data_IF_871459248139
#
_entry.id   IF_871459248139
#
_cell.length_a   1.000
_cell.length_b   1.000
_cell.length_c   1.000
_cell.angle_alpha   90.00
_cell.angle_beta   90.00
_cell.angle_gamma   90.00
#
_symmetry.space_group_name_H-M   'P 1'
#
loop_
_entity.id
_entity.type
_entity.pdbx_description
1 polymer ?
#
# COMPACT_ATOMS: atom_id res chain seq x y z
N UNK A 1 75.99 62.83 44.32
CA UNK A 1 75.95 61.41 44.38
C UNK A 1 75.08 60.36 44.49
N UNK A 2 74.34 59.98 45.98
CA UNK A 2 73.04 59.53 46.39
C UNK A 2 72.32 59.90 45.77
N UNK A 3 71.55 61.03 45.85
CA UNK A 3 70.36 61.39 45.50
C UNK A 3 70.07 61.55 43.90
N UNK A 4 71.36 61.24 42.95
CA UNK A 4 71.95 61.36 41.53
C UNK A 4 71.48 59.50 41.11
N UNK A 5 71.69 59.12 41.82
CA UNK A 5 71.30 57.18 41.80
C UNK A 5 70.05 57.24 41.88
N UNK A 6 69.35 57.64 43.10
CA UNK A 6 68.26 57.34 43.32
C UNK A 6 67.06 58.08 42.69
N UNK A 7 67.63 58.66 41.38
CA UNK A 7 67.27 59.61 40.28
C UNK A 7 66.93 58.71 39.35
N UNK A 8 68.27 58.37 38.96
CA UNK A 8 68.53 57.29 38.37
C UNK A 8 67.74 55.93 37.97
N UNK A 9 67.62 55.34 38.92
CA UNK A 9 66.95 54.52 38.97
C UNK A 9 65.21 54.41 39.64
N UNK A 10 64.74 55.50 39.82
CA UNK A 10 63.18 55.52 39.61
C UNK A 10 62.76 56.39 37.98
N UNK A 11 63.64 56.86 37.10
CA UNK A 11 63.77 57.11 36.00
C UNK A 11 63.61 55.54 35.15
N UNK A 12 64.60 54.85 35.25
CA UNK A 12 64.75 53.21 34.87
C UNK A 12 63.30 52.75 35.06
N UNK A 13 62.95 52.67 36.61
CA UNK A 13 61.25 52.08 37.09
C UNK A 13 60.17 52.67 36.25
N UNK A 14 60.19 53.89 35.90
CA UNK A 14 59.57 54.39 35.20
C UNK A 14 59.23 54.21 33.69
N UNK A 15 60.46 54.05 33.11
CA UNK A 15 60.46 53.80 31.69
C UNK A 15 60.04 52.05 31.45
N UNK A 16 60.02 51.38 32.86
CA UNK A 16 59.79 49.30 32.62
C UNK A 16 58.07 49.82 33.06
N UNK A 17 57.33 50.76 33.45
CA UNK A 17 56.48 51.15 33.65
C UNK A 17 55.36 51.53 32.67
N UNK A 18 56.23 52.27 32.00
CA UNK A 18 55.58 52.89 30.26
C UNK A 18 55.81 52.10 29.19
N UNK A 19 56.61 51.33 29.46
CA UNK A 19 56.81 49.99 28.22
C UNK A 19 55.73 48.46 28.92
N UNK A 20 55.28 48.41 30.15
CA UNK A 20 54.19 47.87 30.47
C UNK A 20 53.21 48.31 30.10
N UNK A 21 52.79 49.71 30.31
CA UNK A 21 51.48 50.57 29.43
C UNK A 21 51.53 50.34 27.95
N UNK A 22 52.40 50.50 27.63
CA UNK A 22 52.56 50.15 26.01
C UNK A 22 51.65 48.78 25.62
N UNK A 23 52.69 48.00 26.35
CA UNK A 23 52.09 45.77 26.13
C UNK A 23 50.44 46.14 26.32
N UNK A 24 50.46 46.40 27.47
CA UNK A 24 48.83 46.58 28.00
C UNK A 24 48.01 46.97 26.93
N UNK A 25 47.98 48.30 26.42
CA UNK A 25 47.42 48.74 25.84
C UNK A 25 47.35 47.74 24.54
N UNK A 26 48.50 47.26 23.85
CA UNK A 26 48.38 46.58 22.37
C UNK A 26 47.80 45.18 22.49
N UNK A 27 47.57 45.00 23.44
CA UNK A 27 47.13 43.42 23.94
C UNK A 27 45.23 44.23 24.19
N UNK A 28 44.90 45.04 25.22
CA UNK A 28 43.64 45.29 24.79
C UNK A 28 43.36 46.01 23.22
N UNK A 29 43.60 46.36 22.56
CA UNK A 29 43.01 46.75 21.41
C UNK A 29 43.17 45.81 20.21
N UNK A 30 43.81 44.92 20.42
CA UNK A 30 43.72 42.97 19.80
C UNK A 30 42.79 42.72 20.22
N UNK A 31 42.71 42.52 21.84
CA UNK A 31 41.73 41.91 22.09
C UNK A 31 39.67 42.63 21.79
N UNK A 32 39.92 43.98 21.77
CA UNK A 32 38.91 45.06 20.93
C UNK A 32 38.56 44.33 19.89
N UNK A 33 39.60 44.27 18.62
CA UNK A 33 39.48 43.73 17.32
C UNK A 33 38.91 42.19 17.37
N UNK A 34 39.11 41.19 18.38
CA UNK A 34 38.24 40.51 18.20
C UNK A 34 37.90 40.15 18.66
N UNK A 35 37.17 41.05 19.30
CA UNK A 35 35.74 41.41 20.30
C UNK A 35 34.41 41.63 19.14
N UNK A 36 35.05 42.53 18.55
CA UNK A 36 34.46 43.42 16.73
C UNK A 36 34.11 42.43 15.82
N UNK A 37 34.98 41.65 15.86
CA UNK A 37 34.95 40.46 15.23
C UNK A 37 33.87 39.41 15.16
N UNK A 38 34.23 38.92 16.30
CA UNK A 38 32.96 38.22 17.09
C UNK A 38 31.84 38.51 16.59
N UNK A 39 31.42 39.43 17.44
CA UNK A 39 29.97 40.14 17.68
C UNK A 39 29.40 40.13 16.01
N UNK A 40 30.62 40.50 14.95
CA UNK A 40 30.09 40.15 13.56
C UNK A 40 29.50 39.09 13.38
N UNK A 41 30.42 37.76 13.41
CA UNK A 41 30.16 36.30 13.20
C UNK A 41 29.02 36.14 14.31
N UNK A 42 28.28 36.31 15.40
CA UNK A 42 27.33 36.19 16.34
C UNK A 42 26.26 36.71 15.38
N UNK A 43 26.23 37.91 14.96
CA UNK A 43 25.48 38.75 13.83
C UNK A 43 24.55 37.30 12.78
N UNK A 44 25.42 36.90 12.36
CA UNK A 44 25.67 36.25 10.72
C UNK A 44 25.29 34.98 11.46
N UNK A 45 25.54 34.37 11.92
CA UNK A 45 24.88 33.11 12.57
C UNK A 45 23.29 33.30 12.85
N UNK A 46 23.30 35.00 13.79
CA UNK A 46 21.70 34.72 14.54
C UNK A 46 21.01 35.00 13.28
N UNK A 47 21.51 35.51 12.20
CA UNK A 47 20.64 35.88 10.59
C UNK A 47 20.36 34.48 10.09
N UNK A 48 21.15 33.74 9.84
CA UNK A 48 21.27 32.20 9.46
C UNK A 48 19.95 31.26 10.25
N UNK A 49 20.06 31.62 11.59
CA UNK A 49 19.46 30.80 12.85
C UNK A 49 17.81 31.56 12.36
N UNK A 50 17.33 32.74 11.97
CA UNK A 50 16.15 33.11 12.07
C UNK A 50 15.57 32.87 10.67
N UNK A 51 16.68 32.82 9.73
CA UNK A 51 16.14 32.14 8.30
C UNK A 51 15.61 30.71 8.59
N UNK A 52 16.27 29.86 9.13
CA UNK A 52 15.84 28.54 9.30
C UNK A 52 14.92 28.56 10.30
N UNK A 53 14.82 29.19 11.19
CA UNK A 53 13.10 29.06 11.91
C UNK A 53 12.37 29.57 10.97
N UNK A 54 11.99 30.34 10.12
CA UNK A 54 11.20 30.60 9.36
C UNK A 54 10.75 29.43 8.32
N UNK A 55 11.81 28.37 8.01
CA UNK A 55 11.84 27.32 6.94
C UNK A 55 11.15 26.21 8.21
N UNK A 56 11.34 26.51 9.25
CA UNK A 56 10.72 25.20 9.88
C UNK A 56 9.26 25.16 9.87
N UNK A 57 8.92 26.81 10.58
CA UNK A 57 7.49 26.86 10.36
C UNK A 57 6.45 26.97 9.29
N UNK A 58 7.00 27.13 7.87
CA UNK A 58 6.54 26.99 7.12
C UNK A 58 6.65 25.15 6.26
N UNK A 59 7.59 24.41 6.70
CA UNK A 59 7.41 23.04 6.64
C UNK A 59 6.63 22.57 7.76
N UNK A 60 5.96 23.11 9.04
CA UNK A 60 5.19 22.71 10.41
C UNK A 60 3.74 23.31 9.63
N UNK A 61 3.11 24.27 8.65
CA UNK A 61 2.35 24.40 8.31
C UNK A 61 1.92 23.60 6.78
N UNK A 62 3.13 22.94 6.11
CA UNK A 62 2.48 21.80 5.02
C UNK A 62 2.20 20.57 5.45
N UNK A 63 3.22 20.52 6.57
CA UNK A 63 2.74 19.13 7.53
C UNK A 63 1.45 19.16 8.68
N UNK A 64 1.10 20.39 8.88
CA UNK A 64 -0.52 20.29 9.40
C UNK A 64 -1.53 20.33 7.97
N UNK A 65 -1.14 20.81 7.03
CA UNK A 65 -2.26 20.51 5.73
C UNK A 65 -2.47 18.94 5.21
N UNK A 66 -1.24 18.45 5.29
CA UNK A 66 -1.01 17.51 4.91
C UNK A 66 -1.97 16.29 6.03
N UNK A 67 -1.66 16.48 7.40
CA UNK A 67 -2.36 15.59 8.48
C UNK A 67 -3.72 15.92 8.40
N UNK A 68 -4.44 17.29 7.74
CA UNK A 68 -6.06 17.62 7.53
C UNK A 68 -6.33 16.40 6.26
N UNK A 69 -5.54 16.30 5.53
CA UNK A 69 -5.81 16.05 4.19
C UNK A 69 -6.05 13.95 4.58
N UNK A 70 -4.68 13.63 5.83
CA UNK A 70 -5.40 12.41 5.84
C UNK A 70 -6.43 11.68 6.92
N UNK A 71 -6.48 12.69 7.53
CA UNK A 71 -8.15 12.52 8.33
C UNK A 71 -9.10 12.73 7.54
N UNK A 72 -8.97 13.43 6.41
CA UNK A 72 -10.33 13.22 5.65
C UNK A 72 -10.13 12.29 4.67
N UNK A 73 -8.66 11.50 4.46
CA UNK A 73 -8.93 9.92 3.74
C UNK A 73 -9.67 9.06 4.71
N UNK A 74 -9.14 9.15 5.73
CA UNK A 74 -9.43 8.48 7.09
C UNK A 74 -10.94 8.23 6.74
N UNK A 75 -11.80 8.81 6.91
CA UNK A 75 -12.99 9.69 7.23
C UNK A 75 -13.50 8.93 6.25
N UNK A 76 -13.13 9.29 4.43
CA UNK A 76 -13.74 8.45 3.61
C UNK A 76 -13.42 6.71 3.41
N UNK A 77 -12.56 6.02 3.71
CA UNK A 77 -12.42 5.09 3.89
C UNK A 77 -12.99 4.40 4.97
N UNK A 78 -13.34 4.67 5.86
CA UNK A 78 -13.98 4.32 7.25
C UNK A 78 -15.78 4.14 6.63
N UNK A 79 -16.33 5.43 5.63
CA UNK A 79 -17.55 5.41 4.93
C UNK A 79 -17.72 4.33 4.25
N UNK A 80 -16.59 4.12 3.22
CA UNK A 80 -16.53 2.89 2.20
C UNK A 80 -16.64 1.43 3.07
N UNK A 81 -15.60 1.23 4.41
CA UNK A 81 -15.88 0.27 4.81
C UNK A 81 -16.75 -0.37 5.35
N UNK A 82 -17.77 0.64 5.83
CA UNK A 82 -19.37 0.39 6.47
C UNK A 82 -20.53 0.16 5.11
N UNK A 83 -20.10 0.49 4.41
CA UNK A 83 -20.94 0.07 2.86
C UNK A 83 -20.13 -1.19 2.69
N UNK A 84 -19.04 -1.28 2.83
CA UNK A 84 -18.63 -2.93 2.25
C UNK A 84 -19.71 -3.75 3.73
N UNK A 85 -19.57 -3.75 4.01
CA UNK A 85 -20.46 -4.30 5.46
C UNK A 85 -21.90 -4.75 5.36
N UNK A 86 -22.35 -3.43 4.65
CA UNK A 86 -23.97 -2.98 4.08
C UNK A 86 -23.89 -4.40 2.92
N UNK A 87 -23.08 -4.26 2.15
CA UNK A 87 -23.45 -5.40 1.01
C UNK A 87 -22.84 -6.81 1.23
N UNK A 88 -22.63 -7.38 2.45
CA UNK A 88 -22.25 -8.65 2.74
C UNK A 88 -23.37 -8.74 3.55
N UNK A 89 -24.26 -8.30 4.04
CA UNK A 89 -25.56 -8.77 4.62
C UNK A 89 -26.61 -8.53 3.25
N UNK A 90 -26.06 -7.79 2.38
CA UNK A 90 -27.57 -8.47 0.89
C UNK A 90 -27.29 -9.49 0.14
N UNK A 91 -25.45 -9.94 0.44
CA UNK A 91 -25.30 -10.83 -0.61
C UNK A 91 -25.91 -12.56 0.99
N UNK A 92 -25.75 -12.16 1.95
CA UNK A 92 -26.33 -13.21 2.84
C UNK A 92 -27.86 -13.29 2.98
N UNK A 93 -28.36 -12.14 2.39
CA UNK A 93 -29.53 -12.66 1.59
C UNK A 93 -30.39 -13.00 0.66
N UNK A 94 -29.57 -12.66 -0.13
CA UNK A 94 -29.77 -13.27 -2.01
C UNK A 94 -29.12 -14.62 -1.66
N UNK A 95 -28.09 -15.07 -0.90
CA UNK A 95 -28.10 -16.47 -0.78
C UNK A 95 -29.13 -17.55 -0.05
N UNK A 96 -29.78 -16.40 0.91
CA UNK A 96 -31.19 -17.52 1.90
C UNK A 96 -32.33 -17.27 0.41
N UNK A 97 -32.19 -16.39 -0.11
CA UNK A 97 -33.40 -16.08 -1.16
C UNK A 97 -33.19 -17.91 -2.19
N UNK A 98 -31.81 -18.18 -2.64
CA UNK A 98 -31.92 -18.90 -3.37
C UNK A 98 -31.94 -20.43 -2.98
N UNK A 99 -31.51 -20.82 -1.48
CA UNK A 99 -32.28 -21.80 -0.82
C UNK A 99 -33.68 -21.48 -0.82
N UNK A 100 -34.52 -20.59 -0.48
CA UNK A 100 -35.59 -21.12 -1.18
C UNK A 100 -36.23 -21.37 -1.79
N UNK A 101 -35.90 -20.35 -3.22
CA UNK A 101 -36.05 -20.83 -4.47
C UNK A 101 -35.68 -22.61 -5.14
N UNK A 102 -34.47 -22.83 -4.32
CA UNK A 102 -34.35 -24.32 -4.75
C UNK A 102 -35.21 -25.32 -3.72
N UNK A 103 -35.59 -24.65 -3.25
CA UNK A 103 -36.58 -25.77 -1.60
C UNK A 103 -37.92 -25.84 -2.68
N UNK A 104 -38.51 -24.69 -2.89
CA UNK A 104 -39.54 -24.43 -3.65
C UNK A 104 -39.57 -25.35 -5.23
N UNK A 105 -38.92 -25.40 -5.25
CA UNK A 105 -38.75 -25.55 -7.40
C UNK A 105 -38.61 -27.35 -7.30
N UNK A 106 -37.99 -28.03 -5.68
CA UNK A 106 -37.99 -29.26 -5.21
C UNK A 106 -39.44 -29.57 -4.91
N UNK A 107 -40.23 -28.73 -3.99
CA UNK A 107 -41.47 -29.18 -3.58
C UNK A 107 -42.36 -29.39 -5.21
N UNK A 108 -42.28 -28.11 -6.16
CA UNK A 108 -43.41 -28.48 -7.03
C UNK A 108 -42.78 -29.27 -7.96
N UNK A 109 -41.37 -29.95 -8.12
CA UNK A 109 -41.76 -31.15 -9.02
C UNK A 109 -42.12 -32.31 -8.20
N UNK A 110 -41.96 -32.32 -6.90
CA UNK A 110 -42.62 -33.55 -6.38
C UNK A 110 -44.43 -33.65 -6.43
N UNK A 111 -44.83 -32.48 -6.61
CA UNK A 111 -46.11 -32.10 -7.09
C UNK A 111 -46.51 -32.87 -8.29
N UNK A 112 -45.77 -32.24 -9.10
CA UNK A 112 -46.02 -32.56 -10.48
C UNK A 112 -45.97 -33.82 -10.91
N UNK A 113 -44.58 -34.54 -10.64
CA UNK A 113 -44.86 -36.45 -10.09
C UNK A 113 -45.61 -37.18 -9.29
N UNK A 114 -46.29 -36.15 -8.71
CA UNK A 114 -47.74 -36.67 -7.83
C UNK A 114 -48.82 -36.69 -8.52
N UNK A 115 -48.99 -35.62 -9.26
CA UNK A 115 -49.79 -34.91 -10.34
C UNK A 115 -49.96 -35.76 -11.67
N UNK A 116 -49.31 -36.65 -12.54
CA UNK A 116 -48.69 -37.45 -13.35
C UNK A 116 -50.17 -38.34 -13.20
N UNK A 117 -50.71 -38.43 -14.30
CA UNK A 117 -52.17 -39.21 -14.34
C UNK A 117 -51.26 -40.79 -14.77
N UNK A 118 -52.28 -41.75 -13.98
CA UNK A 118 -52.25 -43.23 -14.85
C UNK A 118 -53.13 -43.20 -15.75
N UNK A 119 -52.24 -43.35 -17.06
CA UNK A 119 -52.89 -43.44 -18.25
C UNK A 119 -52.79 -45.33 -18.78
N UNK A 120 -53.83 -45.80 -17.93
CA UNK A 120 -53.86 -47.63 -18.27
C UNK A 120 -53.92 -47.69 -19.94
N UNK A 121 -53.00 -48.40 -20.39
CA UNK A 121 -53.70 -49.29 -21.76
C UNK A 121 -54.18 -49.41 -22.43
N UNK A 122 -54.79 -48.69 -23.95
CA UNK A 122 -55.28 -49.56 -24.77
C UNK A 122 -55.37 -48.30 -25.93
N UNK A 123 -54.97 -49.48 -27.07
CA UNK A 123 -55.39 -48.79 -28.48
C UNK A 123 -54.98 -47.77 -29.27
N UNK A 124 -53.85 -48.04 -30.40
CA UNK A 124 -54.12 -48.64 -31.65
C UNK A 124 -54.80 -47.20 -32.61
N UNK A 125 -53.56 -46.55 -33.36
CA UNK A 125 -53.61 -45.67 -34.73
C UNK A 125 -55.14 -45.19 -34.83
N UNK A 126 -55.05 -43.87 -35.38
CA UNK A 126 -55.97 -43.58 -36.71
C UNK A 126 -55.03 -41.84 -36.84
N UNK A 127 -54.69 -41.59 -38.32
CA UNK A 127 -54.04 -40.44 -39.22
C UNK A 127 -55.08 -39.00 -39.48
N UNK A 128 -55.00 -38.43 -38.89
CA UNK A 128 -55.84 -37.18 -40.06
C UNK A 128 -55.00 -35.54 -39.60
N UNK A 129 -54.54 -35.35 -40.68
CA UNK A 129 -54.07 -34.33 -41.42
C UNK A 129 -54.97 -32.68 -41.60
N UNK A 130 -54.27 -31.94 -41.64
CA UNK A 130 -54.52 -30.23 -41.72
C UNK A 130 -54.98 -29.24 -41.02
N UNK A 131 -53.96 -28.08 -40.60
CA UNK A 131 -53.87 -27.03 -40.67
C UNK A 131 -54.70 -26.07 -39.43
N UNK A 132 -53.79 -25.27 -39.09
CA UNK A 132 -53.99 -24.30 -38.19
C UNK A 132 -53.56 -23.58 -37.43
N UNK A 133 -52.78 -22.36 -37.34
CA UNK A 133 -52.54 -21.25 -37.01
C UNK A 133 -52.30 -20.81 -35.68
N UNK A 134 -50.91 -20.76 -34.92
CA UNK A 134 -50.14 -19.68 -34.38
C UNK A 134 -50.23 -20.14 -32.87
N UNK A 135 -48.99 -20.50 -31.95
CA UNK A 135 -48.34 -19.12 -31.05
C UNK A 135 -47.49 -20.00 -30.18
N UNK A 136 -46.47 -19.08 -30.20
CA UNK A 136 -45.06 -18.61 -29.05
C UNK A 136 -44.31 -20.29 -28.75
N UNK A 137 -43.26 -20.21 -28.50
CA UNK A 137 -42.20 -19.08 -28.33
C UNK A 137 -41.14 -19.71 -28.36
N UNK A 138 -40.75 -19.32 -29.38
CA UNK A 138 -38.27 -19.71 -29.64
C UNK A 138 -38.30 -18.33 -29.62
N UNK A 139 -38.27 -17.94 -28.06
CA UNK A 139 -37.36 -16.94 -28.30
C UNK A 139 -36.98 -16.18 -26.86
N UNK A 140 -36.20 -17.19 -26.51
CA UNK A 140 -35.52 -17.59 -24.48
C UNK A 140 -34.62 -16.69 -25.22
N UNK A 141 -34.51 -15.57 -25.30
CA UNK A 141 -32.68 -15.10 -25.68
C UNK A 141 -31.68 -15.97 -24.70
N UNK A 142 -30.95 -17.00 -24.90
CA UNK A 142 -29.74 -17.37 -24.43
C UNK A 142 -29.47 -15.95 -23.61
N UNK A 143 -29.16 -15.79 -22.57
CA UNK A 143 -28.82 -15.23 -21.20
C UNK A 143 -27.64 -16.30 -21.49
N UNK A 144 -26.45 -15.89 -22.00
CA UNK A 144 -25.25 -16.25 -22.24
C UNK A 144 -24.39 -16.11 -20.40
N UNK A 145 -24.95 -17.04 -20.22
CA UNK A 145 -24.62 -17.05 -18.69
C UNK A 145 -22.38 -16.69 -18.79
N UNK A 146 -22.76 -15.36 -18.91
CA UNK A 146 -20.99 -14.62 -18.74
C UNK A 146 -20.38 -14.77 -17.22
N UNK A 147 -19.43 -16.30 -17.77
CA UNK A 147 -19.00 -16.60 -16.93
C UNK A 147 -18.17 -15.55 -16.04
N UNK A 148 -17.28 -15.94 -14.86
CA UNK A 148 -16.69 -15.09 -13.90
C UNK A 148 -15.54 -14.27 -15.38
N UNK A 149 -15.60 -13.19 -15.57
CA UNK A 149 -15.19 -12.34 -16.76
C UNK A 149 -13.65 -12.15 -16.09
N UNK A 150 -12.42 -12.87 -16.99
CA UNK A 150 -11.52 -13.10 -16.41
C UNK A 150 -10.70 -11.86 -16.64
N UNK A 151 -9.83 -11.23 -16.01
CA UNK A 151 -9.55 -9.97 -16.02
C UNK A 151 -7.75 -10.38 -15.82
N UNK A 152 -7.33 -10.30 -16.84
CA UNK A 152 -5.90 -10.81 -17.13
C UNK A 152 -5.09 -9.98 -16.17
N UNK A 153 -4.09 -10.51 -15.44
CA UNK A 153 -3.36 -9.95 -14.57
C UNK A 153 -2.30 -9.75 -14.86
N UNK A 154 -1.99 -8.16 -15.35
CA UNK A 154 -1.01 -7.79 -16.05
C UNK A 154 0.71 -7.38 -15.22
N UNK A 155 -0.35 -6.67 -14.05
CA UNK A 155 0.47 -5.70 -12.92
C UNK A 155 0.68 -6.89 -11.59
N UNK A 156 1.45 -6.75 -10.86
CA UNK A 156 1.61 -6.92 -9.33
C UNK A 156 2.43 -6.00 -8.86
N UNK A 157 1.25 -5.39 -7.63
CA UNK A 157 1.57 -4.00 -6.93
C UNK A 157 2.08 -4.52 -6.04
N UNK A 158 3.05 -4.23 -4.94
CA UNK A 158 3.98 -4.60 -3.85
C UNK A 158 4.02 -3.63 -2.98
N UNK A 159 3.31 -3.38 -1.99
CA UNK A 159 3.42 -2.53 -1.36
C UNK A 159 4.20 -3.03 0.34
N UNK A 160 4.50 -2.24 1.60
CA UNK A 160 4.74 -2.58 2.50
C UNK A 160 4.19 -1.54 3.04
N UNK A 161 3.42 -1.85 4.41
CA UNK A 161 2.24 -0.92 5.06
C UNK A 161 1.64 -0.17 4.03
N UNK A 162 1.60 1.13 4.02
CA UNK A 162 0.83 2.09 2.69
C UNK A 162 1.56 2.48 2.24
N UNK A 163 2.82 2.25 2.01
CA UNK A 163 3.69 2.76 0.83
C UNK A 163 3.94 1.71 -0.25
N UNK A 164 3.81 1.98 -1.29
CA UNK A 164 4.48 1.70 -2.83
C UNK A 164 5.60 0.82 -2.65
N UNK A 165 6.57 -0.28 -2.95
CA UNK A 165 7.34 -0.39 -2.59
C UNK A 165 8.31 -0.66 -4.24
N UNK A 166 7.07 -1.54 -4.66
CA UNK A 166 7.66 -2.43 -6.36
C UNK A 166 6.47 -2.04 -7.16
N UNK A 167 6.74 -1.84 -8.30
CA UNK A 167 5.60 -2.44 -9.32
C UNK A 167 6.23 -3.54 -10.34
N UNK A 168 5.54 -4.99 -10.64
CA UNK A 168 6.18 -6.15 -11.51
C UNK A 168 5.02 -5.97 -12.00
N UNK A 169 5.91 -5.47 -13.89
CA UNK A 169 4.99 -5.78 -15.11
C UNK A 169 4.96 -6.86 -15.35
N UNK A 170 4.17 -7.95 -15.89
CA UNK A 170 3.78 -8.88 -16.14
C UNK A 170 4.47 -9.11 -18.14
N UNK A 171 5.42 -9.15 -18.26
CA UNK A 171 5.85 -9.34 -19.91
C UNK A 171 4.93 -10.47 -20.41
N UNK A 172 4.66 -10.36 -21.36
CA UNK A 172 4.05 -11.73 -22.69
C UNK A 172 5.46 -12.70 -22.60
N UNK A 173 5.65 -13.48 -21.82
CA UNK A 173 6.74 -14.72 -21.97
C UNK A 173 7.10 -14.81 -20.69
N UNK A 174 6.69 -14.27 -19.48
CA UNK A 174 7.09 -14.55 -18.42
C UNK A 174 6.32 -15.36 -17.68
N UNK A 175 6.88 -17.04 -17.45
CA UNK A 175 5.64 -18.17 -16.83
C UNK A 175 5.68 -17.73 -15.39
N UNK A 176 6.73 -17.69 -14.82
CA UNK A 176 6.92 -17.70 -13.28
C UNK A 176 8.03 -16.83 -12.58
N UNK A 177 7.65 -16.79 -11.20
CA UNK A 177 8.22 -15.31 -10.45
C UNK A 177 8.65 -15.31 -9.04
N UNK A 178 9.72 -16.20 -8.68
CA UNK A 178 10.38 -16.19 -7.48
C UNK A 178 10.38 -15.06 -6.78
N UNK A 179 9.74 -15.65 -4.98
CA UNK A 179 9.41 -14.24 -4.83
C UNK A 179 9.94 -14.82 -3.22
N UNK A 180 11.04 -13.90 -2.56
CA UNK A 180 11.63 -14.13 -1.10
C UNK A 180 12.54 -12.93 -0.60
N UNK A 181 13.09 -13.32 0.36
CA UNK A 181 14.12 -12.36 0.88
C UNK A 181 15.67 -12.06 -0.05
N UNK A 182 16.16 -14.11 -0.27
CA UNK A 182 17.55 -13.49 -0.67
C UNK A 182 17.25 -12.99 -2.41
N UNK A 183 18.50 -12.73 -2.85
CA UNK A 183 18.63 -11.64 -3.82
C UNK A 183 18.76 -12.54 -5.06
N UNK A 184 18.54 -13.88 -4.83
CA UNK A 184 18.51 -14.42 -6.32
C UNK A 184 17.18 -14.92 -6.65
N UNK A 185 15.55 -14.24 -5.89
CA UNK A 185 14.61 -14.29 -6.39
C UNK A 185 14.41 -13.31 -7.58
N UNK A 186 13.03 -13.55 -8.46
CA UNK A 186 12.74 -12.60 -9.30
C UNK A 186 12.29 -11.22 -8.76
N UNK A 187 11.47 -11.75 -7.65
CA UNK A 187 10.54 -10.18 -6.85
C UNK A 187 11.21 -10.73 -5.01
N UNK A 188 12.35 -9.61 -4.92
CA UNK A 188 13.16 -9.68 -3.85
C UNK A 188 12.70 -8.57 -2.57
N UNK A 189 12.00 -9.12 -1.41
CA UNK A 189 11.07 -8.73 -0.67
C UNK A 189 11.86 -8.96 1.06
N UNK A 190 13.11 -7.53 1.28
CA UNK A 190 13.68 -7.38 2.14
C UNK A 190 13.26 -7.37 3.40
N UNK A 191 12.90 -9.06 3.80
CA UNK A 191 12.24 -8.57 5.21
C UNK A 191 12.64 -10.12 6.22
N UNK A 192 12.72 -10.15 7.59
CA UNK A 192 12.98 -11.28 8.44
C UNK A 192 11.82 -11.90 8.33
N UNK A 193 10.49 -11.45 8.07
CA UNK A 193 8.84 -12.30 7.84
C UNK A 193 9.05 -12.98 6.75
N UNK A 194 10.31 -12.81 6.15
CA UNK A 194 9.80 -13.45 4.19
C UNK A 194 11.22 -14.31 4.41
N UNK A 195 10.72 -15.85 4.14
CA UNK A 195 11.67 -16.95 3.57
C UNK A 195 12.77 -16.65 2.70
N UNK A 196 13.46 -17.27 2.61
CA UNK A 196 14.57 -17.16 1.47
C UNK A 196 14.10 -17.02 -0.08
N UNK A 197 13.12 -18.44 0.00
CA UNK A 197 12.37 -18.95 -0.87
C UNK A 197 11.09 -18.71 -0.48
N UNK A 198 9.98 -17.72 -0.50
CA UNK A 198 8.80 -17.92 0.14
C UNK A 198 7.92 -18.65 -0.93
N UNK A 199 7.79 -17.91 -1.69
CA UNK A 199 6.42 -18.06 -2.95
C UNK A 199 6.54 -18.03 -4.46
N UNK A 200 5.72 -18.86 -5.18
CA UNK A 200 6.42 -18.44 -6.42
C UNK A 200 5.15 -17.79 -7.24
N UNK A 201 5.05 -17.10 -7.89
CA UNK A 201 4.02 -16.28 -8.69
C UNK A 201 4.07 -16.65 -10.13
N UNK A 202 2.98 -17.63 -10.61
CA UNK A 202 2.72 -18.12 -12.29
C UNK A 202 1.78 -17.48 -12.86
N UNK A 203 2.17 -17.18 -14.32
CA UNK A 203 1.11 -16.74 -15.03
C UNK A 203 1.06 -17.28 -16.67
N UNK A 204 -0.14 -17.72 -16.88
CA UNK A 204 -0.52 -18.63 -18.05
C UNK A 204 -0.38 -17.23 -19.14
N UNK A 205 -0.71 -17.93 -20.54
CA UNK A 205 -0.58 -16.80 -21.60
C UNK A 205 -2.10 -16.23 -21.47
N UNK A 206 -3.34 -16.84 -20.99
CA UNK A 206 -4.34 -16.67 -20.99
C UNK A 206 -4.32 -14.90 -19.97
N UNK A 207 -3.54 -14.73 -19.47
CA UNK A 207 -3.44 -13.67 -18.48
C UNK A 207 -3.98 -14.15 -17.10
N UNK A 208 -4.32 -15.72 -16.49
CA UNK A 208 -4.51 -16.07 -15.46
C UNK A 208 -3.08 -15.91 -14.30
N UNK A 209 -3.16 -15.71 -13.26
CA UNK A 209 -2.29 -16.07 -12.76
C UNK A 209 -2.18 -17.09 -11.01
N UNK A 210 -1.45 -17.48 -10.61
CA UNK A 210 -1.68 -18.17 -9.13
C UNK A 210 -0.52 -18.23 -8.25
N UNK A 211 -0.66 -17.96 -7.14
CA UNK A 211 0.49 -18.37 -6.26
C UNK A 211 0.55 -19.41 -5.33
N UNK A 212 1.57 -20.22 -5.37
CA UNK A 212 2.08 -20.95 -4.49
C UNK A 212 3.32 -20.95 -3.41
N UNK A 213 3.07 -21.29 -2.13
CA UNK A 213 3.92 -21.20 -0.88
C UNK A 213 4.92 -22.41 -0.75
N UNK A 214 6.38 -21.72 -0.90
CA UNK A 214 7.36 -22.57 -0.59
C UNK A 214 7.63 -23.63 0.82
N UNK A 215 6.45 -23.31 1.29
CA UNK A 215 6.72 -24.03 2.78
C UNK A 215 7.46 -22.87 3.84
N UNK A 216 6.85 -21.65 3.34
CA UNK A 216 7.37 -20.52 4.10
C UNK A 216 6.93 -20.31 5.73
N UNK A 217 7.81 -19.54 6.03
CA UNK A 217 7.95 -19.76 7.99
C UNK A 217 6.66 -19.03 8.04
N UNK A 218 5.74 -18.12 7.47
CA UNK A 218 4.82 -17.51 7.72
C UNK A 218 3.88 -17.61 6.76
N UNK A 219 4.08 -18.02 5.91
CA UNK A 219 3.23 -18.71 4.54
C UNK A 219 2.51 -17.61 3.94
N UNK A 220 1.34 -18.02 2.52
CA UNK A 220 0.65 -17.16 2.37
C UNK A 220 -0.38 -16.96 2.23
N UNK A 221 -1.06 -16.10 2.75
CA UNK A 221 -2.56 -15.67 2.92
C UNK A 221 -3.13 -15.01 2.05
N UNK A 222 -4.25 -15.21 1.11
CA UNK A 222 -4.72 -14.47 0.03
C UNK A 222 -6.13 -14.23 0.88
N UNK A 223 -6.57 -13.19 0.41
CA UNK A 223 -7.69 -12.98 1.41
C UNK A 223 -8.29 -13.23 2.67
N UNK A 224 -7.46 -12.90 3.43
CA UNK A 224 -7.52 -13.56 5.11
C UNK A 224 -7.44 -14.96 5.32
N UNK A 225 -7.18 -15.49 4.65
CA UNK A 225 -6.81 -17.48 4.25
C UNK A 225 -5.87 -17.82 3.71
N UNK A 226 -4.97 -18.64 4.77
CA UNK A 226 -3.77 -18.98 4.44
C UNK A 226 -3.99 -20.09 3.85
N UNK A 227 -3.21 -20.23 2.34
CA UNK A 227 -3.29 -21.20 1.31
C UNK A 227 -1.91 -21.54 1.15
N UNK A 228 -1.44 -23.14 0.43
CA UNK A 228 -0.68 -23.33 0.00
C UNK A 228 -0.20 -23.44 -1.34
N UNK A 229 -1.79 -23.06 -1.95
CA UNK A 229 -2.20 -22.86 -3.70
C UNK A 229 -3.00 -21.69 -3.96
N UNK A 230 -3.26 -21.00 -4.76
CA UNK A 230 -4.38 -20.17 -5.02
C UNK A 230 -4.04 -19.05 -6.73
N UNK A 231 -5.39 -19.50 -7.09
CA UNK A 231 -5.36 -19.06 -8.34
C UNK A 231 -5.56 -17.32 -8.39
N UNK A 232 -5.11 -16.38 -8.66
CA UNK A 232 -5.14 -14.83 -8.47
C UNK A 232 -6.37 -14.04 -9.07
N UNK A 233 -6.89 -13.10 -8.87
CA UNK A 233 -7.84 -12.54 -9.17
C UNK A 233 -7.77 -11.48 -9.31
N UNK A 234 -8.13 -10.12 -10.26
CA UNK A 234 -8.07 -8.84 -10.02
C UNK A 234 -8.48 -8.10 -8.93
N UNK A 235 -7.90 -7.73 -7.51
CA UNK A 235 -8.62 -7.10 -6.36
C UNK A 235 -8.50 -8.25 -5.46
N UNK A 236 -8.05 -9.54 -5.40
CA UNK A 236 -7.44 -9.96 -4.78
C UNK A 236 -6.33 -9.54 -3.66
N UNK A 237 -6.06 -9.70 -2.36
CA UNK A 237 -5.01 -9.03 -1.51
C UNK A 237 -3.99 -10.70 -0.97
N UNK A 238 -2.84 -10.46 -1.24
CA UNK A 238 -1.97 -11.60 -1.11
C UNK A 238 -1.28 -10.71 -0.36
N UNK A 239 -1.10 -11.25 0.93
CA UNK A 239 -0.03 -11.02 2.12
C UNK A 239 1.16 -12.03 2.31
N UNK A 240 2.62 -11.41 2.33
CA UNK A 240 3.84 -12.30 3.02
C UNK A 240 4.19 -11.11 3.98
N UNK A 241 4.42 -12.11 5.23
CA UNK A 241 5.08 -11.20 5.84
C UNK A 241 4.55 -9.58 6.04
N UNK A 242 5.54 -8.70 5.73
CA UNK A 242 5.42 -7.34 6.20
C UNK A 242 4.76 -6.40 5.19
N UNK A 243 4.53 -7.83 3.84
CA UNK A 243 4.63 -7.21 2.34
C UNK A 243 2.66 -7.39 1.85
N UNK A 244 2.41 -6.90 0.92
CA UNK A 244 1.02 -7.02 0.56
C UNK A 244 1.27 -7.09 -1.12
N UNK A 245 0.63 -7.55 -1.43
CA UNK A 245 0.68 -7.92 -3.25
C UNK A 245 -0.53 -7.70 -3.86
N UNK A 246 -0.71 -6.70 -4.83
CA UNK A 246 -2.23 -6.37 -5.31
C UNK A 246 -1.90 -7.01 -6.68
N UNK A 247 -2.79 -7.92 -7.47
CA UNK A 247 -2.61 -7.96 -8.86
C UNK A 247 -3.75 -7.32 -9.50
N UNK A 248 -3.07 -6.65 -10.40
CA UNK A 248 -4.07 -5.29 -11.23
C UNK A 248 -3.74 -5.98 -12.87
N UNK A 249 -4.75 -4.99 -13.51
CA UNK A 249 -4.98 -5.46 -14.91
C UNK A 249 -4.08 -4.79 -16.41
N UNK A 250 -3.23 -3.71 -15.67
CA UNK A 250 -2.44 -3.23 -16.38
C UNK A 250 -2.60 -1.31 -16.46
#
# INVERSE_FOLDING_TARGET
AQLQSELSDALEALGCVEDELATTHRIADELRQQVETREAEVGQITAAASELEAVVDAHDQEVAVLQLRIDELESEQLAIADRLTQFDSLEAYANDCDLQIRALQSQLEVERQRRAPHTDDTHKSIKHTSTGTKSNADETTMVEHLGPVHVPIRTIEVFRGKTLDQILRVSGGQKRIMIGRDSDNELVLDSNFISRHHAILSFRDDGSASIEDLHSTNGVVVNKTKLTSSELAVGDVVILGDFYLLPGPA
#
